data_IF_026603284758
#
_entry.id   IF_026603284758
#
_cell.length_a   1.000
_cell.length_b   1.000
_cell.length_c   1.000
_cell.angle_alpha   90.00
_cell.angle_beta   90.00
_cell.angle_gamma   90.00
#
_symmetry.space_group_name_H-M   'P 1'
#
loop_
_entity.id
_entity.type
_entity.pdbx_description
1 polymer ?
#
# COMPACT_ATOMS: atom_id res chain seq x y z
N UNK A 1 11.25 2.45 32.01
CA UNK A 1 9.60 2.82 30.98
C UNK A 1 10.07 3.58 29.99
N UNK A 2 10.18 3.53 28.93
CA UNK A 2 10.43 3.92 27.50
C UNK A 2 8.98 3.55 27.16
N UNK A 3 8.37 5.57 27.07
CA UNK A 3 7.20 5.46 26.65
C UNK A 3 7.02 5.24 24.70
N UNK A 4 6.00 4.29 24.69
CA UNK A 4 6.07 4.49 23.35
C UNK A 4 5.86 5.09 22.47
N UNK A 5 5.65 6.74 22.93
CA UNK A 5 4.85 7.55 21.96
C UNK A 5 6.27 7.72 21.11
N UNK A 6 5.77 7.86 19.69
CA UNK A 6 6.72 8.02 18.48
C UNK A 6 7.28 9.45 18.69
N UNK A 7 8.54 9.57 18.57
CA UNK A 7 9.20 10.90 18.67
C UNK A 7 8.77 11.66 17.49
N UNK A 8 8.36 12.74 17.53
CA UNK A 8 7.53 13.46 16.20
C UNK A 8 8.38 14.97 15.94
N UNK A 9 9.62 14.65 16.31
CA UNK A 9 10.51 15.98 16.09
C UNK A 9 11.23 16.04 14.48
N UNK A 10 10.83 14.70 14.04
CA UNK A 10 10.72 14.64 12.64
C UNK A 10 10.10 15.67 11.99
N UNK A 11 8.75 15.66 12.79
CA UNK A 11 7.40 16.55 11.68
C UNK A 11 7.78 17.97 11.84
N UNK A 12 9.29 18.44 12.54
CA UNK A 12 9.18 19.84 12.79
C UNK A 12 9.66 20.60 11.11
N UNK A 13 10.63 19.86 10.79
CA UNK A 13 10.99 19.57 9.52
C UNK A 13 9.98 19.96 8.52
N UNK A 14 9.68 20.87 7.63
CA UNK A 14 8.19 21.15 7.07
C UNK A 14 8.60 19.97 5.43
N UNK A 15 9.93 19.86 4.69
CA UNK A 15 9.61 19.28 3.89
C UNK A 15 9.91 17.64 3.91
N UNK A 16 10.16 17.15 5.37
CA UNK A 16 9.81 15.55 5.46
C UNK A 16 8.34 15.52 6.18
N UNK A 17 7.81 17.27 7.03
CA UNK A 17 6.36 16.50 7.08
C UNK A 17 5.21 16.57 5.73
N UNK A 18 5.46 17.32 4.94
CA UNK A 18 5.02 17.01 3.35
C UNK A 18 5.13 15.50 2.87
N UNK A 19 6.55 15.10 3.08
CA UNK A 19 6.62 13.83 2.33
C UNK A 19 6.43 12.49 3.15
N UNK A 20 5.85 13.14 4.42
CA UNK A 20 5.48 11.83 5.36
C UNK A 20 3.92 12.04 5.10
N UNK A 21 3.46 13.35 5.11
CA UNK A 21 1.85 13.53 4.85
C UNK A 21 1.17 12.76 3.56
N UNK A 22 2.01 13.06 2.61
CA UNK A 22 1.92 12.06 1.49
C UNK A 22 2.15 10.73 1.39
N UNK A 23 2.96 9.69 2.24
CA UNK A 23 3.28 8.80 2.23
C UNK A 23 1.99 8.00 3.29
N UNK A 24 1.20 8.96 4.00
CA UNK A 24 -0.01 8.44 4.61
C UNK A 24 -0.62 8.29 3.90
N UNK A 25 -1.34 9.53 2.63
CA UNK A 25 -2.39 9.17 1.76
C UNK A 25 -1.96 7.49 0.75
N UNK A 26 -1.00 7.88 0.46
CA UNK A 26 0.11 6.96 -0.93
C UNK A 26 -0.41 5.61 -0.36
N UNK A 27 -0.06 5.36 1.08
CA UNK A 27 0.07 3.57 2.06
C UNK A 27 -1.40 4.09 1.94
N UNK A 28 -2.05 4.31 2.73
CA UNK A 28 -3.56 4.23 2.97
C UNK A 28 -4.34 4.24 1.62
N UNK A 29 -4.41 4.45 0.35
CA UNK A 29 -4.85 4.26 -0.96
C UNK A 29 -4.12 2.53 -1.44
N UNK A 30 -3.19 2.43 -0.91
CA UNK A 30 -2.41 1.23 -1.43
C UNK A 30 -2.78 -0.25 -0.91
N UNK A 31 -2.97 0.13 0.07
CA UNK A 31 -3.78 -0.81 1.25
C UNK A 31 -5.09 -0.85 1.06
N UNK A 32 -6.07 0.10 0.55
CA UNK A 32 -6.99 -0.27 0.02
C UNK A 32 -7.33 -0.77 -0.77
N UNK A 33 -6.89 -0.48 -1.95
CA UNK A 33 -6.65 -1.49 -3.22
C UNK A 33 -6.06 -2.45 -3.41
N UNK A 34 -5.73 -3.06 -2.60
CA UNK A 34 -5.12 -4.50 -2.34
C UNK A 34 -5.78 -5.42 -1.69
N UNK A 35 -6.90 -4.59 -0.55
CA UNK A 35 -8.33 -5.81 -0.28
C UNK A 35 -9.20 -5.53 -1.26
N UNK A 36 -9.80 -4.12 -1.74
CA UNK A 36 -10.69 -3.86 -2.83
C UNK A 36 -10.50 -4.81 -3.75
N UNK A 37 -9.75 -4.69 -5.27
CA UNK A 37 -9.51 -5.46 -6.12
C UNK A 37 -9.92 -7.01 -5.63
N UNK A 38 -9.41 -7.80 -5.08
CA UNK A 38 -9.66 -8.99 -4.95
C UNK A 38 -11.37 -8.92 -4.75
N UNK A 39 -11.63 -8.32 -3.70
CA UNK A 39 -12.82 -8.68 -3.29
C UNK A 39 -13.88 -8.13 -4.56
N UNK A 40 -13.88 -7.18 -5.31
CA UNK A 40 -14.53 -7.03 -6.45
C UNK A 40 -14.28 -7.80 -7.19
N UNK A 41 -13.48 -8.60 -7.88
CA UNK A 41 -12.80 -9.56 -8.80
C UNK A 41 -13.45 -10.89 -8.52
N UNK A 42 -13.78 -11.19 -6.63
CA UNK A 42 -14.69 -11.96 -6.46
C UNK A 42 -15.76 -11.83 -6.49
N UNK A 43 -16.78 -11.20 -6.27
CA UNK A 43 -17.91 -10.32 -6.35
C UNK A 43 -18.43 -10.66 -8.15
N UNK A 44 -17.80 -10.26 -8.60
CA UNK A 44 -17.77 -10.35 -10.52
C UNK A 44 -17.99 -11.71 -10.44
N UNK A 45 -16.74 -12.66 -10.48
CA UNK A 45 -16.75 -13.70 -10.80
C UNK A 45 -16.76 -15.00 -9.72
N UNK A 46 -17.16 -14.49 -8.80
CA UNK A 46 -17.60 -15.91 -7.91
C UNK A 46 -16.34 -16.95 -7.68
N UNK A 47 -15.04 -16.77 -8.13
CA UNK A 47 -14.20 -17.84 -8.76
C UNK A 47 -13.11 -16.97 -7.41
N UNK A 48 -12.55 -18.34 -6.89
CA UNK A 48 -11.47 -18.02 -5.84
C UNK A 48 -9.89 -18.23 -6.93
N UNK A 49 -10.44 -18.86 -7.88
CA UNK A 49 -8.81 -19.27 -9.08
C UNK A 49 -8.37 -17.48 -9.43
N UNK A 50 -9.56 -16.62 -9.81
CA UNK A 50 -9.09 -15.13 -10.09
C UNK A 50 -8.77 -14.32 -9.20
N UNK A 51 -9.20 -14.48 -7.87
CA UNK A 51 -9.01 -13.48 -7.02
C UNK A 51 -7.03 -14.45 -6.19
N UNK A 52 -7.10 -15.63 -6.52
CA UNK A 52 -5.77 -16.02 -6.44
C UNK A 52 -4.54 -15.47 -7.93
N UNK A 53 -4.96 -15.08 -8.67
CA UNK A 53 -4.80 -14.07 -9.84
C UNK A 53 -4.19 -13.07 -9.16
N UNK A 54 -4.90 -12.44 -8.90
CA UNK A 54 -4.49 -10.82 -7.98
C UNK A 54 -3.47 -10.99 -7.48
N UNK A 55 -2.93 -12.39 -6.75
CA UNK A 55 -1.36 -12.27 -5.99
C UNK A 55 -0.66 -12.55 -7.12
N UNK A 56 -0.94 -13.32 -8.26
CA UNK A 56 0.17 -13.15 -9.66
C UNK A 56 0.80 -11.94 -9.89
N UNK A 57 -0.36 -11.18 -10.27
CA UNK A 57 -0.56 -9.30 -10.85
C UNK A 57 -0.19 -8.64 -9.83
N UNK A 58 0.18 -9.04 -8.34
CA UNK A 58 0.40 -8.05 -7.07
C UNK A 58 1.93 -8.34 -7.09
N UNK A 59 2.45 -9.30 -7.12
CA UNK A 59 3.74 -10.03 -6.66
C UNK A 59 4.89 -9.85 -7.87
N UNK A 60 4.59 -10.08 -9.18
CA UNK A 60 5.20 -10.05 -10.06
C UNK A 60 5.78 -8.76 -10.32
N UNK A 61 4.82 -7.72 -10.85
CA UNK A 61 5.51 -6.15 -10.78
C UNK A 61 6.54 -6.02 -9.33
N UNK A 62 5.69 -6.01 -7.87
CA UNK A 62 6.30 -5.75 -7.31
C UNK A 62 7.33 -6.54 -7.23
N UNK A 63 7.95 -7.33 -7.08
CA UNK A 63 9.22 -7.79 -7.44
C UNK A 63 10.18 -7.49 -8.07
N UNK A 64 9.69 -7.44 -9.71
CA UNK A 64 10.37 -7.00 -11.04
C UNK A 64 11.00 -5.70 -10.96
N UNK A 65 9.75 -4.89 -10.23
CA UNK A 65 10.10 -3.36 -10.14
C UNK A 65 10.43 -2.49 -8.99
N UNK A 66 10.29 -3.43 -7.95
CA UNK A 66 11.18 -3.44 -7.11
C UNK A 66 12.85 -3.77 -6.95
N UNK A 67 13.19 -4.67 -8.06
CA UNK A 67 14.80 -4.94 -7.96
C UNK A 67 14.98 -3.85 -9.01
N UNK A 68 14.10 -3.60 -9.76
CA UNK A 68 14.88 -2.59 -10.69
C UNK A 68 14.23 -1.28 -10.35
N UNK A 69 13.59 -0.77 -9.55
CA UNK A 69 12.96 0.54 -9.13
C UNK A 69 14.87 1.15 -8.13
N UNK A 70 15.20 -0.02 -7.56
CA UNK A 70 16.77 0.31 -7.43
C UNK A 70 17.90 0.75 -7.78
N UNK A 71 18.02 -0.07 -8.89
CA UNK A 71 18.77 0.39 -10.29
C UNK A 71 18.14 1.76 -10.85
N UNK A 72 17.20 1.82 -10.80
CA UNK A 72 16.68 3.41 -11.59
C UNK A 72 16.85 4.92 -10.71
N UNK A 73 16.85 4.14 -8.69
CA UNK A 73 17.20 5.40 -7.85
C UNK A 73 18.51 5.41 -8.19
N UNK A 74 19.35 5.19 -8.66
CA UNK A 74 20.48 5.24 -8.76
C UNK A 74 21.00 6.01 -9.79
N UNK A 75 20.25 6.10 -11.17
CA UNK A 75 20.76 6.33 -12.74
C UNK A 75 19.80 8.04 -12.74
N UNK A 76 18.42 7.93 -11.79
CA UNK A 76 17.79 8.98 -12.07
C UNK A 76 17.11 9.57 -11.14
N UNK A 77 17.52 11.08 -11.31
CA UNK A 77 17.02 11.82 -10.54
C UNK A 77 16.33 11.31 -9.24
N UNK A 78 16.41 10.72 -7.75
CA UNK A 78 15.06 10.60 -7.07
C UNK A 78 13.68 11.52 -6.82
N UNK A 79 14.61 12.59 -7.36
CA UNK A 79 13.13 13.61 -6.83
C UNK A 79 12.16 13.05 -7.94
N UNK A 80 12.57 13.54 -9.35
CA UNK A 80 11.59 13.13 -10.61
C UNK A 80 11.13 11.90 -10.58
N UNK A 81 11.91 10.28 -9.96
CA UNK A 81 10.98 9.45 -10.22
C UNK A 81 10.04 9.28 -9.12
N UNK A 82 10.34 9.97 -7.64
CA UNK A 82 9.08 9.96 -6.57
C UNK A 82 7.61 10.91 -7.56
N UNK A 83 8.25 11.90 -7.83
CA UNK A 83 7.41 12.50 -9.02
C UNK A 83 6.36 12.21 -9.84
N UNK A 84 6.87 11.33 -10.62
CA UNK A 84 6.65 10.53 -11.34
C UNK A 84 5.87 9.08 -10.66
N UNK A 85 6.54 8.64 -10.54
CA UNK A 85 5.46 7.52 -9.43
C UNK A 85 4.39 8.01 -8.80
N UNK A 86 4.25 8.90 -7.95
CA UNK A 86 3.31 9.24 -7.54
C UNK A 86 2.55 9.67 -8.38
N UNK A 87 2.43 10.56 -9.51
CA UNK A 87 1.64 10.71 -10.53
C UNK A 87 0.93 9.43 -11.14
N UNK A 88 2.07 8.51 -11.44
CA UNK A 88 1.64 7.08 -11.84
C UNK A 88 0.41 6.45 -10.89
N UNK A 89 0.57 6.57 -9.80
CA UNK A 89 -0.16 6.17 -8.71
C UNK A 89 -1.47 7.20 -8.71
N UNK A 90 -1.96 7.89 -8.62
CA UNK A 90 -2.95 8.99 -8.47
C UNK A 90 -3.54 8.70 -10.16
N UNK A 91 -2.80 8.21 -10.92
CA UNK A 91 -3.63 8.27 -12.63
C UNK A 91 -4.07 7.01 -12.16
N UNK A 92 -3.52 5.61 -11.90
CA UNK A 92 -4.22 4.63 -11.52
C UNK A 92 -5.37 4.36 -10.98
N UNK A 93 -4.92 5.13 -9.76
CA UNK A 93 -6.44 5.25 -8.64
C UNK A 93 -7.39 6.52 -9.19
N UNK A 94 -6.98 7.25 -10.34
CA UNK A 94 -8.12 7.44 -11.09
C UNK A 94 -8.73 6.58 -11.96
N UNK A 95 -7.77 5.65 -12.51
CA UNK A 95 -8.80 4.48 -14.15
C UNK A 95 -9.46 3.80 -12.57
N UNK A 96 -9.34 3.02 -11.50
CA UNK A 96 -9.65 2.30 -10.73
C UNK A 96 -11.23 3.08 -10.63
N UNK A 97 -11.42 4.32 -10.41
CA UNK A 97 -12.68 5.27 -9.91
C UNK A 97 -13.43 5.09 -11.34
N UNK A 98 -12.62 5.62 -12.48
CA UNK A 98 -13.07 5.94 -13.51
C UNK A 98 -14.10 4.20 -14.22
N UNK A 99 -13.60 3.00 -13.80
CA UNK A 99 -14.18 2.09 -14.65
C UNK A 99 -14.74 1.58 -13.70
N UNK A 100 -14.68 1.62 -12.29
CA UNK A 100 -16.03 1.56 -11.06
C UNK A 100 -17.24 2.41 -11.64
N UNK A 101 -17.27 3.81 -12.07
CA UNK A 101 -18.29 4.74 -12.60
C UNK A 101 -18.83 4.08 -13.76
N UNK A 102 -17.96 3.53 -14.66
CA UNK A 102 -18.89 3.02 -15.68
C UNK A 102 -19.52 1.82 -15.98
N UNK A 103 -19.20 1.41 -14.48
CA UNK A 103 -19.68 -0.32 -14.28
C UNK A 103 -19.06 -0.83 -14.96
N UNK A 104 -17.36 -1.17 -16.03
CA UNK A 104 -17.26 -1.72 -16.57
C UNK A 104 -16.50 -2.80 -15.76
N UNK A 105 -17.24 -4.31 -15.98
CA UNK A 105 -16.75 -5.46 -15.01
C UNK A 105 -15.63 -6.43 -15.38
N UNK A 106 -14.77 -5.40 -16.41
CA UNK A 106 -13.86 -6.55 -17.33
C UNK A 106 -12.91 -6.42 -16.19
N UNK A 107 -12.45 -8.00 -15.87
CA UNK A 107 -11.48 -8.48 -15.12
C UNK A 107 -10.09 -8.29 -15.05
N UNK A 108 -9.70 -8.86 -16.37
CA UNK A 108 -8.33 -8.54 -17.33
C UNK A 108 -7.55 -6.74 -17.10
N UNK A 109 -9.20 -6.30 -17.16
CA UNK A 109 -8.45 -4.77 -16.87
C UNK A 109 -8.18 -4.22 -15.51
N UNK A 110 -9.18 -4.73 -14.33
CA UNK A 110 -8.95 -4.77 -13.40
C UNK A 110 -7.60 -5.24 -12.74
N UNK A 111 -7.16 -6.69 -13.24
CA UNK A 111 -5.90 -7.02 -13.11
C UNK A 111 -4.59 -6.33 -13.33
N UNK A 112 -5.00 -5.57 -14.73
CA UNK A 112 -3.70 -4.79 -15.31
C UNK A 112 -3.39 -4.04 -14.70
N UNK A 113 -4.65 -2.72 -14.29
CA UNK A 113 -4.50 -1.45 -13.34
C UNK A 113 -4.03 -1.62 -12.37
N UNK A 114 -4.22 -2.87 -11.26
CA UNK A 114 -3.66 -3.57 -10.34
C UNK A 114 -2.17 -3.89 -10.21
N UNK A 115 -1.51 -4.57 -11.20
CA UNK A 115 -0.52 -4.47 -11.75
C UNK A 115 0.46 -3.54 -11.64
N UNK A 116 0.00 -2.57 -12.76
CA UNK A 116 0.66 -0.98 -12.87
C UNK A 116 0.23 -0.51 -11.85
N UNK A 117 -0.85 -0.57 -10.80
CA UNK A 117 0.04 -0.01 -9.58
C UNK A 117 0.96 -0.12 -8.80
N UNK A 118 1.01 -2.12 -8.66
CA UNK A 118 1.74 -2.50 -7.74
C UNK A 118 3.53 -2.16 -8.32
N UNK A 119 3.45 -1.98 -9.78
CA UNK A 119 4.42 -1.70 -9.87
C UNK A 119 5.05 -0.12 -9.60
N UNK A 120 4.26 0.73 -9.78
CA UNK A 120 4.69 1.96 -8.97
C UNK A 120 4.60 2.44 -7.74
N UNK A 121 4.23 1.76 -7.25
CA UNK A 121 4.54 1.46 -5.71
C UNK A 121 5.66 0.69 -4.98
N UNK A 122 6.25 -0.17 -5.90
CA UNK A 122 7.10 -0.81 -5.72
C UNK A 122 8.51 0.07 -6.16
N UNK A 123 8.90 0.82 -7.00
CA UNK A 123 9.45 1.96 -6.91
C UNK A 123 9.67 3.01 -6.21
N UNK A 124 8.16 3.33 -5.62
CA UNK A 124 8.08 4.03 -5.07
C UNK A 124 8.93 4.56 -3.57
N UNK A 125 8.61 3.24 -2.84
CA UNK A 125 9.13 2.65 -1.90
C UNK A 125 10.46 2.61 -1.59
N UNK A 126 11.11 2.33 -1.89
CA UNK A 126 12.60 2.30 -1.93
C UNK A 126 13.11 3.75 -2.34
N UNK A 127 12.78 4.12 -3.36
CA UNK A 127 13.12 5.30 -3.65
C UNK A 127 12.64 7.13 -2.51
N UNK A 128 11.31 6.44 -1.47
CA UNK A 128 11.47 7.28 -0.68
C UNK A 128 12.14 7.07 0.68
N UNK A 129 12.50 6.05 0.73
CA UNK A 129 13.56 5.84 1.74
C UNK A 129 15.06 6.20 1.61
N UNK A 130 15.03 5.90 0.16
CA UNK A 130 16.57 6.58 -0.11
C UNK A 130 16.78 8.55 -0.22
N UNK A 131 15.78 9.38 0.06
CA UNK A 131 15.46 10.47 -0.17
C UNK A 131 15.76 10.94 1.64
N UNK A 132 14.87 10.35 2.93
CA UNK A 132 15.29 10.26 3.93
C UNK A 132 16.46 10.54 4.62
N UNK A 133 17.53 9.88 4.76
CA UNK A 133 18.64 10.16 5.26
C UNK A 133 19.26 11.69 4.46
N UNK A 134 19.05 12.48 3.05
CA UNK A 134 19.10 13.84 2.66
C UNK A 134 18.07 15.02 3.15
N UNK A 135 17.31 15.04 4.06
CA UNK A 135 16.21 15.65 4.63
C UNK A 135 16.43 15.44 6.03
N UNK A 136 16.98 14.61 6.68
CA UNK A 136 16.96 14.41 8.41
C UNK A 136 18.27 14.52 8.73
N UNK A 137 18.82 14.59 9.76
CA UNK A 137 20.17 14.42 10.30
C UNK A 137 20.75 12.97 11.06
N UNK A 138 21.23 12.21 11.44
CA UNK A 138 21.55 10.82 11.44
C UNK A 138 20.81 10.47 12.33
N UNK A 139 20.45 10.93 13.38
CA UNK A 139 19.99 10.82 14.68
C UNK A 139 18.71 11.12 15.08
N UNK A 140 17.79 11.06 14.06
CA UNK A 140 16.35 11.58 13.38
C UNK A 140 15.99 10.31 12.65
N UNK A 141 16.85 9.76 12.02
CA UNK A 141 16.57 8.97 11.33
C UNK A 141 15.56 7.06 12.18
N UNK A 142 16.17 6.66 13.12
CA UNK A 142 15.17 5.92 13.54
C UNK A 142 13.87 6.32 14.26
N UNK A 143 13.55 7.76 14.53
CA UNK A 143 12.10 8.22 14.74
C UNK A 143 11.34 8.33 13.37
N UNK A 144 12.01 8.82 12.32
CA UNK A 144 11.62 9.11 11.15
C UNK A 144 10.97 7.33 10.75
N UNK A 145 12.06 6.58 10.92
CA UNK A 145 11.71 5.03 10.27
C UNK A 145 10.52 4.62 11.30
N UNK A 146 10.25 4.95 12.55
CA UNK A 146 9.61 4.40 13.51
C UNK A 146 8.60 5.38 13.22
N UNK A 147 8.19 6.14 13.11
CA UNK A 147 6.78 6.88 12.02
C UNK A 147 6.36 6.46 10.63
N UNK A 148 7.43 5.74 9.83
CA UNK A 148 6.83 4.97 8.57
C UNK A 148 6.14 3.70 9.11
N UNK A 149 6.54 3.23 9.80
CA UNK A 149 6.14 1.79 9.79
C UNK A 149 4.91 2.10 11.13
N UNK A 150 4.60 2.62 11.72
CA UNK A 150 3.50 3.13 12.46
C UNK A 150 2.36 3.22 11.32
N UNK A 151 2.41 4.03 10.02
CA UNK A 151 1.98 4.53 9.29
C UNK A 151 1.36 3.15 8.73
N UNK A 152 2.25 2.26 8.23
CA UNK A 152 2.23 1.39 7.28
C UNK A 152 1.57 0.01 8.20
N UNK A 153 2.02 -0.28 9.80
CA UNK A 153 0.61 -0.99 10.73
C UNK A 153 -0.99 -0.04 10.43
N UNK A 154 -0.64 1.23 10.68
CA UNK A 154 -2.18 1.40 10.40
C UNK A 154 -2.82 1.74 9.21
N UNK A 155 -2.13 1.47 8.19
CA UNK A 155 -2.79 1.10 7.13
C UNK A 155 -3.54 0.04 6.81
N UNK A 156 -2.93 -1.29 7.42
CA UNK A 156 -3.34 -2.82 7.34
C UNK A 156 -4.17 -2.93 8.43
N UNK A 157 -4.18 -2.04 9.54
CA UNK A 157 -5.16 -2.15 10.10
C UNK A 157 -6.68 -1.44 10.25
N UNK A 158 -6.54 -0.94 9.13
CA UNK A 158 -7.66 -0.03 8.65
C UNK A 158 -8.08 -1.07 8.11
N UNK A 159 -7.61 -2.12 7.10
CA UNK A 159 -8.41 -2.75 6.07
C UNK A 159 -9.16 -3.75 6.90
N UNK A 160 -10.63 -3.60 6.99
CA UNK A 160 -11.92 -4.64 7.88
C UNK A 160 -11.25 -6.06 8.06
N UNK A 161 -10.74 -6.05 9.15
CA UNK A 161 -10.84 -7.67 9.80
C UNK A 161 -12.43 -7.81 9.76
N UNK A 162 -12.16 -8.82 8.88
CA UNK A 162 -13.60 -9.81 9.02
C UNK A 162 -13.76 -10.68 10.44
N UNK A 163 -14.05 -10.12 11.48
CA UNK A 163 -14.49 -10.90 12.23
C UNK A 163 -15.29 -12.41 12.02
N UNK A 164 -14.66 -13.13 11.52
CA UNK A 164 -15.54 -14.42 11.60
C UNK A 164 -15.60 -14.49 13.05
N UNK A 165 -17.36 -14.27 13.45
CA UNK A 165 -17.97 -14.50 14.45
C UNK A 165 -17.55 -16.19 14.34
N UNK A 166 -16.67 -16.90 15.30
CA UNK A 166 -16.77 -18.54 15.59
C UNK A 166 -18.15 -18.15 16.93
N UNK A 167 -19.57 -18.59 15.73
CA UNK A 167 -20.64 -19.18 16.49
C UNK A 167 -20.20 -20.35 17.19
N UNK A 168 -19.39 -20.41 18.26
CA UNK A 168 -19.30 -21.07 19.71
C UNK A 168 -20.83 -21.10 20.18
N UNK A 169 -21.95 -21.72 20.30
CA UNK A 169 -23.45 -21.51 20.44
C UNK A 169 -23.84 -23.39 20.51
N UNK A 170 -24.17 -23.55 21.42
CA UNK A 170 -24.90 -24.98 21.37
C UNK A 170 -24.80 -26.29 21.10
N UNK A 171 -23.52 -26.47 22.01
CA UNK A 171 -23.55 -28.15 21.88
C UNK A 171 -23.24 -28.86 23.80
N UNK A 172 -24.37 -28.37 24.21
CA UNK A 172 -24.33 -28.61 25.54
C UNK A 172 -25.95 -28.67 26.20
N UNK A 173 -26.68 -29.40 25.83
CA UNK A 173 -28.06 -29.60 26.44
C UNK A 173 -28.28 -31.23 25.43
N UNK A 174 -28.43 -31.92 26.79
CA UNK A 174 -28.91 -33.29 26.27
C UNK A 174 -27.83 -34.71 26.49
N UNK A 175 -28.11 -34.60 27.35
CA UNK A 175 -27.76 -36.01 28.57
C UNK A 175 -29.17 -36.00 29.50
N UNK A 176 -30.21 -36.71 30.17
CA UNK A 176 -30.72 -37.11 30.86
C UNK A 176 -31.09 -38.07 29.86
#
# INVERSE_FOLDING_TARGET
>A
MRSWIADTRPLRNPHFRRLWTANIVTVVGAQLTVVAVPAQIYAETGSSAYVGLTGVFGLVPLVVFGLWGGALADVIDRRTLLVVTTFGMIGTSTLFWLQAWWGNTDVWLLLGLFSLQQAFFAVNQPTRSAVLPRLLPLSLLPAANSLNMTVMQAGRSAAPSSRVRSSRSSASRGST
#
